data_IF_713972211957
#
_entry.id   IF_713972211957
#
_cell.length_a   1.000
_cell.length_b   1.000
_cell.length_c   1.000
_cell.angle_alpha   90.00
_cell.angle_beta   90.00
_cell.angle_gamma   90.00
#
_symmetry.space_group_name_H-M   'P 1'
#
loop_
_entity.id
_entity.type
_entity.pdbx_description
1 polymer ?
#
# COMPACT_ATOMS: atom_id res chain seq x y z
N UNK A 1 32.87 -5.77 -6.10
CA UNK A 1 33.48 -4.59 -5.61
C UNK A 1 33.75 -5.12 -4.09
N UNK A 2 34.77 -4.45 -3.84
CA UNK A 2 35.04 -4.65 -2.24
C UNK A 2 34.23 -3.68 -1.68
N UNK A 3 33.90 -4.40 -0.73
CA UNK A 3 33.19 -3.37 0.57
C UNK A 3 34.10 -3.03 1.31
N UNK A 4 34.25 -1.55 1.74
CA UNK A 4 35.15 -1.18 2.25
C UNK A 4 35.41 -1.14 3.93
N UNK A 5 34.58 -1.77 4.27
CA UNK A 5 34.02 -1.87 5.87
C UNK A 5 34.21 -3.00 6.28
N UNK A 6 33.97 -4.16 5.68
CA UNK A 6 34.09 -5.74 5.97
C UNK A 6 35.33 -6.43 5.06
N UNK A 7 35.87 -5.93 3.47
CA UNK A 7 36.93 -6.34 3.08
C UNK A 7 36.10 -7.58 2.29
N UNK A 8 34.85 -7.86 2.34
CA UNK A 8 34.39 -9.02 1.32
C UNK A 8 34.16 -8.39 -0.11
N UNK A 9 34.39 -9.35 -0.88
CA UNK A 9 33.80 -9.59 -2.31
C UNK A 9 32.28 -8.71 -2.27
N UNK A 10 31.63 -8.20 -2.70
CA UNK A 10 30.48 -7.89 -2.84
C UNK A 10 29.75 -8.01 -4.29
N UNK A 11 29.03 -8.61 -4.75
CA UNK A 11 28.02 -8.55 -5.79
C UNK A 11 27.42 -7.20 -6.32
N UNK A 12 27.46 -6.77 -7.36
CA UNK A 12 27.22 -5.60 -7.84
C UNK A 12 25.40 -5.24 -7.42
N UNK A 13 24.92 -6.40 -7.47
CA UNK A 13 23.22 -6.11 -7.07
C UNK A 13 23.17 -5.92 -5.27
N UNK A 14 24.11 -6.02 -4.56
CA UNK A 14 23.96 -5.78 -3.09
C UNK A 14 23.68 -4.92 -2.86
N UNK A 15 24.31 -3.56 -3.25
CA UNK A 15 23.49 -2.33 -3.12
C UNK A 15 22.34 -1.76 -3.32
N UNK A 16 21.47 -2.81 -4.66
CA UNK A 16 19.70 -2.60 -4.19
C UNK A 16 19.25 -3.44 -3.77
N UNK A 17 19.21 -4.53 -3.37
CA UNK A 17 18.78 -5.60 -2.07
C UNK A 17 17.94 -4.55 -1.37
N UNK A 18 18.43 -4.18 -0.40
CA UNK A 18 17.73 -2.97 0.62
C UNK A 18 16.98 -1.65 -0.23
N UNK A 19 16.93 -1.12 -0.80
CA UNK A 19 15.90 -0.18 -1.30
C UNK A 19 15.10 -1.03 -2.29
N UNK A 20 15.33 -2.38 -3.30
CA UNK A 20 14.25 -3.13 -3.54
C UNK A 20 13.26 -3.89 -2.45
N UNK A 21 13.63 -4.17 -0.90
CA UNK A 21 12.94 -4.74 0.05
C UNK A 21 12.16 -3.84 0.37
N UNK A 22 12.59 -2.40 0.51
CA UNK A 22 11.95 -1.44 1.06
C UNK A 22 10.87 -1.08 -0.21
N UNK A 23 11.30 -0.85 -1.33
CA UNK A 23 9.88 -0.93 -2.37
C UNK A 23 9.01 -1.73 -2.45
N UNK A 24 9.15 -3.22 -2.26
CA UNK A 24 8.33 -4.07 -2.00
C UNK A 24 7.46 -4.17 -0.83
N UNK A 25 8.00 -3.78 0.43
CA UNK A 25 7.28 -3.76 1.38
C UNK A 25 6.80 -2.16 0.77
N UNK A 26 6.49 -1.22 0.91
CA UNK A 26 5.48 -0.24 1.15
C UNK A 26 4.50 -0.52 -0.30
N UNK A 27 5.01 -1.13 -1.42
CA UNK A 27 4.05 -1.64 -2.30
C UNK A 27 2.89 -2.25 -1.56
N UNK A 28 3.00 -3.45 -0.74
CA UNK A 28 2.27 -4.07 -0.40
C UNK A 28 1.49 -3.51 0.92
N UNK A 29 1.82 -2.50 1.63
CA UNK A 29 1.63 -1.71 2.56
C UNK A 29 0.78 -0.51 2.10
N UNK A 30 0.89 0.06 0.85
CA UNK A 30 -0.03 0.74 -0.21
C UNK A 30 -1.39 0.42 -0.63
N UNK A 31 -1.25 -1.29 -1.23
CA UNK A 31 -2.08 -1.91 -1.09
C UNK A 31 -2.98 -2.32 -0.20
N UNK A 32 -2.05 -2.79 0.82
CA UNK A 32 -3.80 -3.03 2.42
C UNK A 32 -4.03 -2.08 2.42
N UNK A 33 -3.36 -0.70 3.03
CA UNK A 33 -3.69 0.48 3.09
C UNK A 33 -4.62 0.84 2.61
N UNK A 34 -4.95 1.02 1.09
CA UNK A 34 -6.20 1.01 0.18
C UNK A 34 -7.32 0.53 0.16
N UNK A 35 -7.06 -1.46 0.51
CA UNK A 35 -8.27 -1.78 0.77
C UNK A 35 -8.83 -1.77 2.32
N UNK A 36 -8.04 -1.03 3.06
CA UNK A 36 -8.50 -1.35 4.65
C UNK A 36 -9.24 -0.23 4.62
N UNK A 37 -8.92 1.46 3.83
CA UNK A 37 -9.11 2.75 4.24
C UNK A 37 -9.54 3.47 3.14
N UNK A 38 -10.04 2.85 1.82
CA UNK A 38 -10.43 3.31 1.25
C UNK A 38 -11.95 3.45 1.58
N UNK A 39 -12.49 1.94 1.72
CA UNK A 39 -14.10 2.29 2.08
C UNK A 39 -14.79 3.01 3.30
N UNK A 40 -15.63 3.91 2.90
CA UNK A 40 -16.40 4.80 4.42
C UNK A 40 -16.70 3.30 5.60
N UNK A 41 -16.41 3.51 6.14
CA UNK A 41 -17.23 2.41 7.58
C UNK A 41 -18.01 3.55 8.21
N UNK A 42 -19.01 2.69 8.68
CA UNK A 42 -20.18 2.48 9.50
C UNK A 42 -20.28 2.56 10.60
N UNK A 43 -20.98 3.06 11.34
CA UNK A 43 -21.09 3.11 13.14
C UNK A 43 -22.23 2.81 12.92
N UNK A 44 -23.09 1.43 13.33
CA UNK A 44 -24.63 1.46 13.89
C UNK A 44 -24.49 1.25 15.28
N UNK A 45 -25.25 2.57 15.84
CA UNK A 45 -25.57 2.96 16.84
C UNK A 45 -27.24 1.88 17.46
N UNK A 46 -26.89 1.24 18.11
CA UNK A 46 -28.03 0.12 18.04
C UNK A 46 -28.54 0.32 19.62
N UNK A 47 -29.78 0.87 19.40
CA UNK A 47 -30.73 1.22 20.67
C UNK A 47 -30.95 -0.09 21.02
N UNK A 48 -30.43 -0.63 22.43
CA UNK A 48 -30.52 -1.74 23.52
C UNK A 48 -31.59 -1.51 24.30
N UNK A 49 -32.21 -0.30 24.71
CA UNK A 49 -33.34 0.38 25.79
C UNK A 49 -32.71 -0.30 27.15
N UNK A 50 -33.48 -0.59 28.13
CA UNK A 50 -33.25 -1.16 29.13
C UNK A 50 -32.89 -2.90 29.31
N UNK A 51 -32.05 -3.24 28.13
CA UNK A 51 -31.97 -4.77 28.74
C UNK A 51 -30.43 -4.80 29.24
N UNK A 52 -30.45 -5.82 30.13
CA UNK A 52 -29.76 -6.08 30.92
C UNK A 52 -28.51 -6.19 30.13
N UNK A 53 -26.74 -5.88 30.23
CA UNK A 53 -25.78 -5.73 29.79
C UNK A 53 -25.15 -7.23 28.95
N UNK A 54 -25.71 -7.83 29.51
CA UNK A 54 -25.16 -9.36 29.07
C UNK A 54 -26.28 -9.60 27.49
N UNK A 55 -27.43 -9.26 27.76
CA UNK A 55 -28.55 -9.51 26.85
C UNK A 55 -28.54 -8.80 25.49
N UNK A 56 -28.04 -7.32 25.88
CA UNK A 56 -27.56 -6.12 24.74
C UNK A 56 -26.23 -6.74 23.87
N UNK A 57 -25.57 -7.55 24.62
CA UNK A 57 -24.10 -7.65 23.98
C UNK A 57 -24.55 -9.05 23.48
N UNK A 58 -25.37 -10.26 23.57
CA UNK A 58 -25.61 -10.76 23.18
C UNK A 58 -26.60 -10.45 21.39
N UNK A 59 -27.78 -9.55 22.08
CA UNK A 59 -28.18 -9.13 20.55
C UNK A 59 -27.22 -8.41 19.37
N UNK A 60 -26.34 -7.70 20.04
CA UNK A 60 -25.62 -7.06 19.12
C UNK A 60 -24.49 -8.00 18.33
N UNK A 61 -24.53 -8.73 19.15
CA UNK A 61 -23.26 -10.16 18.80
C UNK A 61 -24.18 -10.91 17.57
N UNK A 62 -25.32 -11.43 17.82
CA UNK A 62 -26.50 -11.53 16.81
C UNK A 62 -26.80 -11.11 15.48
N UNK A 63 -26.52 -9.79 16.09
CA UNK A 63 -27.06 -9.12 14.94
C UNK A 63 -25.81 -8.67 14.09
N UNK A 64 -24.70 -8.39 14.68
CA UNK A 64 -23.41 -8.71 13.92
C UNK A 64 -23.22 -10.16 12.94
N UNK A 65 -23.16 -11.06 13.53
CA UNK A 65 -22.89 -12.70 13.05
C UNK A 65 -23.78 -12.39 11.39
N UNK A 66 -25.25 -11.81 11.74
CA UNK A 66 -26.24 -11.80 10.56
C UNK A 66 -26.09 -11.13 9.64
N UNK A 67 -25.02 -9.85 9.91
CA UNK A 67 -24.97 -8.56 8.89
C UNK A 67 -23.59 -8.54 8.38
N UNK A 68 -22.33 -9.43 9.38
CA UNK A 68 -21.01 -9.22 9.03
C UNK A 68 -20.68 -9.90 7.69
N UNK A 69 -20.44 -9.23 6.83
CA UNK A 69 -19.50 -9.58 5.39
C UNK A 69 -18.11 -9.84 6.27
N UNK A 70 -17.30 -10.85 5.44
CA UNK A 70 -15.90 -10.41 5.86
C UNK A 70 -15.12 -10.72 4.19
N UNK A 71 -14.58 -9.75 3.58
CA UNK A 71 -13.54 -10.11 2.79
C UNK A 71 -12.20 -9.88 3.35
N UNK A 72 -11.73 -11.04 2.59
CA UNK A 72 -10.51 -11.66 2.85
C UNK A 72 -9.60 -11.41 1.77
N UNK A 73 -8.49 -10.88 1.70
CA UNK A 73 -7.04 -10.62 0.81
C UNK A 73 -6.25 -11.48 0.92
N UNK A 74 -5.80 -12.24 0.07
CA UNK A 74 -4.77 -13.20 0.20
C UNK A 74 -3.77 -12.73 -0.69
N UNK A 75 -2.59 -12.43 0.00
CA UNK A 75 -1.63 -12.13 -0.06
C UNK A 75 -0.90 -12.69 -1.29
N UNK A 76 -0.97 -14.31 -0.90
CA UNK A 76 -0.10 -15.00 -1.83
C UNK A 76 -0.58 -15.21 -3.31
N UNK A 77 -1.96 -15.07 -3.75
CA UNK A 77 -2.58 -14.74 -4.80
C UNK A 77 -2.80 -13.65 -5.90
N UNK A 78 -2.88 -12.42 -4.48
CA UNK A 78 -3.15 -10.58 -5.08
C UNK A 78 -4.80 -10.82 -4.92
N UNK A 79 -5.60 -12.22 -4.22
CA UNK A 79 -6.76 -12.27 -5.10
C UNK A 79 -8.15 -11.76 -3.96
N UNK A 80 -8.85 -11.24 -4.21
CA UNK A 80 -10.17 -10.41 -3.28
C UNK A 80 -11.21 -11.48 -3.38
N UNK A 81 -11.52 -12.31 -2.08
CA UNK A 81 -12.53 -13.08 -1.73
C UNK A 81 -13.13 -13.05 -1.09
N UNK A 82 -14.88 -12.23 -2.02
CA UNK A 82 -15.57 -11.80 -1.50
C UNK A 82 -16.85 -12.70 -1.22
N UNK A 83 -17.41 -13.05 -0.17
CA UNK A 83 -18.41 -13.56 0.08
C UNK A 83 -19.72 -12.98 0.07
N UNK A 84 -19.93 -13.06 -1.49
CA UNK A 84 -21.14 -12.11 -2.12
C UNK A 84 -22.70 -12.03 -1.35
N UNK A 85 -22.81 -12.52 -0.48
CA UNK A 85 -24.17 -12.85 0.24
C UNK A 85 -24.36 -11.57 0.69
N UNK A 86 -24.02 -10.41 0.67
CA UNK A 86 -24.34 -9.09 1.45
C UNK A 86 -22.86 -8.55 1.15
N UNK A 87 -23.41 -7.10 0.65
CA UNK A 87 -22.78 -5.91 0.09
C UNK A 87 -22.52 -4.99 1.42
N UNK A 88 -21.60 -5.55 2.66
CA UNK A 88 -20.61 -4.85 3.48
C UNK A 88 -19.39 -4.51 3.48
N UNK A 89 -18.97 -3.30 4.17
CA UNK A 89 -17.92 -2.44 4.20
C UNK A 89 -16.96 -3.28 5.01
N UNK A 90 -15.83 -3.47 5.18
CA UNK A 90 -14.82 -4.07 5.45
C UNK A 90 -14.27 -4.13 7.47
N UNK A 91 -15.08 -3.13 8.15
CA UNK A 91 -15.50 -2.51 8.87
C UNK A 91 -16.30 -1.50 9.25
N UNK A 92 -17.58 -2.57 9.84
CA UNK A 92 -19.00 -2.15 10.38
C UNK A 92 -18.54 -2.34 12.20
N UNK A 93 -18.67 -1.11 12.66
CA UNK A 93 -18.91 -0.50 14.22
C UNK A 93 -20.11 -0.54 14.52
N UNK A 94 -20.33 -1.69 15.42
CA UNK A 94 -22.14 -1.66 15.96
C UNK A 94 -21.54 -1.48 18.11
N UNK A 95 -22.29 -0.34 18.29
CA UNK A 95 -21.99 0.08 19.48
C UNK A 95 -23.49 -0.22 19.74
N UNK A 96 -23.55 -0.27 21.57
CA UNK A 96 -24.96 -0.18 22.23
C UNK A 96 -25.07 0.91 22.52
N UNK A 97 -26.20 1.87 22.77
CA UNK A 97 -26.55 2.90 22.98
C UNK A 97 -27.76 2.44 24.20
N UNK A 98 -27.57 3.28 25.28
CA UNK A 98 -28.52 3.33 26.38
C UNK A 98 -29.14 4.77 26.80
N UNK A 99 -30.17 4.41 26.49
CA UNK A 99 -30.94 5.98 27.10
C UNK A 99 -30.31 6.87 26.90
N UNK A 100 -31.92 7.89 26.38
CA UNK A 100 -31.34 9.18 25.19
C UNK A 100 -31.79 10.19 24.00
N UNK A 101 -32.82 8.57 23.66
CA UNK A 101 -33.36 9.04 23.14
C UNK A 101 -34.00 9.53 21.58
N UNK A 102 -32.73 9.01 21.40
CA UNK A 102 -32.82 8.72 19.21
C UNK A 102 -32.53 7.71 18.77
N UNK A 103 -33.27 6.77 19.30
CA UNK A 103 -33.13 5.36 18.12
C UNK A 103 -31.90 4.69 17.73
N UNK A 104 -31.59 4.00 16.86
CA UNK A 104 -31.19 3.34 15.72
C UNK A 104 -30.88 4.41 15.00
N UNK A 105 -29.23 4.75 15.20
CA UNK A 105 -28.92 5.57 14.33
C UNK A 105 -27.30 4.94 13.36
N UNK A 106 -27.01 5.38 12.13
CA UNK A 106 -25.83 5.37 11.40
C UNK A 106 -24.86 6.29 11.51
N UNK A 107 -24.30 6.45 11.67
CA UNK A 107 -23.06 7.15 11.03
C UNK A 107 -22.07 6.74 10.40
N UNK A 108 -21.72 7.57 9.59
CA UNK A 108 -20.32 7.60 8.51
C UNK A 108 -19.33 7.77 8.77
N UNK A 109 -18.04 6.98 8.64
CA UNK A 109 -16.22 7.50 9.06
C UNK A 109 -16.09 7.34 7.69
N UNK A 110 -15.26 9.20 7.48
CA UNK A 110 -15.10 9.09 6.02
C UNK A 110 -13.72 8.33 5.89
N UNK A 111 -13.67 7.44 4.35
CA UNK A 111 -12.76 6.79 3.96
C UNK A 111 -11.51 7.69 4.04
N UNK A 112 -10.22 7.27 4.06
CA UNK A 112 -8.78 7.18 4.12
C UNK A 112 -8.55 8.63 2.92
N UNK A 113 -7.91 9.56 3.46
CA UNK A 113 -7.10 10.72 2.67
C UNK A 113 -6.07 10.46 1.97
N UNK A 114 -5.79 11.05 1.14
CA UNK A 114 -4.42 10.64 0.07
C UNK A 114 -4.43 8.82 -0.52
N UNK A 115 -5.36 9.16 -0.91
CA UNK A 115 -5.54 7.10 -1.49
C UNK A 115 -4.12 7.30 -2.61
N UNK A 116 -4.58 8.18 -3.30
CA UNK A 116 -3.84 8.42 -4.69
C UNK A 116 -2.26 8.60 -5.09
N UNK A 117 -1.87 9.21 -3.46
CA UNK A 117 -0.64 9.21 -3.55
C UNK A 117 0.74 8.03 -3.44
N UNK A 118 1.82 8.25 -4.85
CA UNK A 118 2.61 7.49 -4.80
C UNK A 118 4.22 7.68 -4.80
N UNK A 119 4.28 9.02 -4.26
CA UNK A 119 5.57 9.82 -4.05
C UNK A 119 6.39 8.65 -3.26
N UNK A 120 6.07 8.02 -2.31
CA UNK A 120 7.02 7.49 -1.94
C UNK A 120 7.65 6.32 -2.46
N UNK A 121 6.47 5.36 -3.26
CA UNK A 121 6.79 4.30 -4.23
C UNK A 121 7.48 5.48 -5.20
N UNK A 122 7.18 5.76 -6.13
CA UNK A 122 8.47 6.44 -7.20
C UNK A 122 9.95 7.17 -6.65
N UNK A 123 9.69 7.28 -5.24
CA UNK A 123 11.21 7.72 -4.45
C UNK A 123 12.14 6.75 -4.42
N UNK A 124 11.05 5.45 -4.04
CA UNK A 124 12.00 4.40 -3.96
C UNK A 124 12.69 3.49 -4.99
N UNK A 125 11.54 3.52 -5.97
CA UNK A 125 11.70 2.78 -7.46
C UNK A 125 12.88 3.83 -7.87
N UNK A 126 12.96 5.11 -8.10
CA UNK A 126 14.09 5.67 -8.39
C UNK A 126 15.34 6.08 -7.78
N UNK A 127 14.93 5.39 -5.98
CA UNK A 127 16.48 4.59 -5.25
C UNK A 127 17.33 3.51 -5.45
N UNK A 128 16.33 2.19 -6.27
CA UNK A 128 16.86 1.57 -6.88
C UNK A 128 17.28 1.20 -8.23
N UNK A 129 17.21 2.53 -9.39
CA UNK A 129 17.78 2.97 -10.05
C UNK A 129 19.32 3.25 -9.72
N UNK A 130 19.05 4.18 -9.39
CA UNK A 130 20.41 5.04 -8.87
C UNK A 130 21.56 3.69 -8.38
N UNK A 131 20.97 2.93 -7.04
CA UNK A 131 21.54 1.58 -6.72
C UNK A 131 21.95 0.81 -8.03
N UNK A 132 21.25 0.73 -8.81
CA UNK A 132 21.98 -0.01 -10.04
C UNK A 132 22.76 0.12 -10.76
N UNK A 133 23.08 1.68 -10.88
CA UNK A 133 23.59 2.70 -12.09
C UNK A 133 22.52 2.64 -12.90
N UNK A 134 21.24 2.61 -12.93
CA UNK A 134 20.65 2.70 -14.18
C UNK A 134 19.85 4.01 -14.62
N UNK A 135 20.04 4.69 -15.20
CA UNK A 135 19.58 6.13 -15.62
C UNK A 135 17.93 6.01 -15.06
N UNK A 136 17.56 7.41 -14.32
CA UNK A 136 16.33 7.37 -14.10
C UNK A 136 15.47 7.78 -15.43
N UNK A 137 15.96 8.56 -16.37
CA UNK A 137 15.52 8.70 -17.55
C UNK A 137 14.72 8.04 -18.67
N UNK A 138 15.43 6.65 -18.59
CA UNK A 138 14.27 5.55 -19.21
C UNK A 138 13.29 5.14 -18.58
N UNK A 139 12.96 5.10 -17.20
CA UNK A 139 11.65 4.98 -16.29
C UNK A 139 10.93 6.05 -16.95
N UNK A 140 11.26 7.00 -17.15
CA UNK A 140 10.02 8.65 -17.57
C UNK A 140 9.87 8.82 -19.18
N UNK A 141 10.66 7.64 -20.02
CA UNK A 141 10.09 7.88 -21.10
C UNK A 141 8.64 7.67 -21.87
N UNK A 142 7.74 8.13 -21.10
CA UNK A 142 6.48 8.50 -21.45
C UNK A 142 5.93 10.26 -21.40
N UNK A 143 6.87 10.60 -20.87
CA UNK A 143 6.72 12.33 -20.74
C UNK A 143 7.06 12.63 -21.65
N UNK A 144 6.18 13.22 -22.90
CA UNK A 144 6.68 14.07 -23.95
C UNK A 144 7.83 14.47 -24.00
N UNK A 145 8.52 14.74 -25.41
CA UNK A 145 9.77 14.73 -25.92
C UNK A 145 9.96 17.10 -25.37
N UNK A 146 10.75 16.69 -24.16
CA UNK A 146 11.03 17.93 -24.10
C UNK A 146 12.62 18.04 -24.53
N UNK A 147 12.48 19.20 -25.24
CA UNK A 147 14.15 19.96 -25.66
C UNK A 147 15.01 19.85 -25.12
N UNK A 148 14.58 20.73 -23.30
CA UNK A 148 15.54 20.71 -22.57
C UNK A 148 16.38 19.82 -21.47
N UNK A 149 15.64 18.38 -21.74
CA UNK A 149 15.57 17.12 -20.97
C UNK A 149 16.25 16.40 -22.08
N UNK A 150 16.96 16.67 -23.19
CA UNK A 150 17.70 15.69 -24.22
C UNK A 150 18.97 15.48 -24.29
N UNK A 151 19.77 16.74 -23.39
CA UNK A 151 21.09 16.60 -23.00
C UNK A 151 21.21 16.07 -21.75
N UNK A 152 20.66 16.83 -20.94
CA UNK A 152 20.81 15.47 -19.28
C UNK A 152 20.22 14.20 -20.06
N UNK A 153 19.29 13.99 -20.45
CA UNK A 153 19.09 12.50 -20.44
C UNK A 153 20.44 11.71 -21.53
N UNK A 154 21.01 12.26 -22.74
CA UNK A 154 22.25 12.13 -23.53
C UNK A 154 23.33 11.62 -22.63
N UNK A 155 23.71 12.63 -21.31
CA UNK A 155 25.18 13.01 -20.47
C UNK A 155 24.85 11.34 -19.53
N UNK A 156 23.28 11.17 -18.96
CA UNK A 156 23.01 10.05 -17.86
C UNK A 156 23.56 8.49 -18.60
N UNK A 157 23.06 8.63 -20.45
CA UNK A 157 23.35 7.76 -20.89
C UNK A 157 25.02 7.24 -21.12
N UNK A 158 25.28 8.49 -21.29
CA UNK A 158 26.72 8.26 -22.45
C UNK A 158 27.43 8.04 -20.48
N UNK A 159 27.24 8.01 -19.70
CA UNK A 159 27.53 7.82 -17.97
C UNK A 159 27.29 6.13 -18.12
N UNK A 160 26.51 5.23 -18.45
CA UNK A 160 25.90 4.44 -18.60
C UNK A 160 26.30 3.59 -19.63
N UNK A 161 26.14 3.88 -20.81
CA UNK A 161 27.60 3.00 -21.37
C UNK A 161 28.98 3.28 -21.30
N UNK A 162 29.59 4.07 -20.59
CA UNK A 162 31.26 3.90 -20.31
C UNK A 162 30.91 2.84 -19.03
N UNK A 163 30.08 2.88 -18.07
CA UNK A 163 30.51 1.72 -17.12
C UNK A 163 29.59 0.42 -17.19
N UNK A 164 28.35 0.46 -18.15
CA UNK A 164 28.79 -0.85 -19.11
C UNK A 164 30.04 -1.70 -19.77
N UNK A 165 30.55 -0.61 -20.64
CA UNK A 165 31.65 -1.01 -21.12
C UNK A 165 32.89 -1.36 -20.02
N UNK A 166 33.13 -0.78 -19.23
CA UNK A 166 33.96 -1.09 -18.47
C UNK A 166 33.43 -2.30 -17.37
N UNK A 167 32.40 -3.21 -17.48
CA UNK A 167 32.00 -4.37 -16.88
C UNK A 167 32.09 -5.15 -17.98
N UNK A 168 32.09 -4.86 -19.27
CA UNK A 168 32.51 -6.42 -20.59
C UNK A 168 33.55 -6.57 -20.36
N UNK A 169 34.77 -5.26 -20.35
CA UNK A 169 36.24 -4.76 -20.54
C UNK A 169 37.03 -5.96 -19.34
N UNK A 170 35.82 -6.34 -18.36
CA UNK A 170 36.40 -7.51 -16.88
C UNK A 170 36.26 -8.68 -16.87
N UNK A 171 35.13 -9.25 -17.95
CA UNK A 171 35.04 -10.57 -18.43
C UNK A 171 35.70 -10.75 -19.37
#
# INVERSE_FOLDING_TARGET
VVDSGTKRVVGYLQKAIRPLNMLRQIEDAVVVYRISRAPERRIFYIDVGNLPKQKAEQYITSLMNKYKNKITYDASTGEIQDDRRHMSMLEDYWLPRREGGRGTEISTLDGGQNLGEMEDVEYLLKKVYRALHVPVSRMESDNGFNMGRSAEITRDEVKFYKWINRLQNRF
#
